data_IF_335366794976
#
_entry.id   IF_335366794976
#
_cell.length_a   1.000
_cell.length_b   1.000
_cell.length_c   1.000
_cell.angle_alpha   90.00
_cell.angle_beta   90.00
_cell.angle_gamma   90.00
#
_symmetry.space_group_name_H-M   'P 1'
#
loop_
_entity.id
_entity.type
_entity.pdbx_description
1 polymer ?
#
# COMPACT_ATOMS: atom_id res chain seq x y z
N UNK A 1 -6.99 -29.11 -22.42
CA UNK A 1 -6.49 -27.73 -23.81
C UNK A 1 -8.00 -27.23 -23.73
N UNK A 2 -8.10 -26.39 -22.81
CA UNK A 2 -9.87 -25.77 -23.04
C UNK A 2 -8.83 -24.32 -23.35
N UNK A 3 -8.90 -24.05 -24.41
CA UNK A 3 -8.55 -22.64 -25.49
C UNK A 3 -9.01 -21.27 -25.04
N UNK A 4 -8.34 -20.65 -24.00
CA UNK A 4 -8.99 -19.75 -23.76
C UNK A 4 -9.43 -18.46 -24.72
N UNK A 5 -10.42 -17.61 -24.74
CA UNK A 5 -11.37 -16.96 -25.71
C UNK A 5 -10.21 -16.47 -25.38
N UNK A 6 -10.20 -15.09 -26.93
CA UNK A 6 -9.23 -14.26 -26.87
C UNK A 6 -10.19 -13.25 -26.59
N UNK A 7 -8.85 -12.18 -25.27
CA UNK A 7 -9.70 -11.31 -24.88
C UNK A 7 -10.29 -10.37 -25.80
N UNK A 8 -11.52 -9.48 -25.59
CA UNK A 8 -11.72 -8.85 -26.71
C UNK A 8 -10.67 -7.30 -26.80
N UNK A 9 -10.61 -7.15 -27.63
CA UNK A 9 -9.25 -6.09 -27.65
C UNK A 9 -10.39 -4.35 -27.04
N UNK A 10 -11.06 -4.53 -26.85
CA UNK A 10 -12.38 -3.62 -26.32
C UNK A 10 -11.81 -3.73 -24.87
N UNK A 11 -11.73 -4.59 -24.10
CA UNK A 11 -11.47 -4.81 -23.16
C UNK A 11 -9.33 -4.04 -22.31
N UNK A 12 -8.93 -4.61 -23.54
CA UNK A 12 -7.20 -3.64 -23.32
C UNK A 12 -7.96 -2.43 -23.21
N UNK A 13 -8.63 -1.53 -24.15
CA UNK A 13 -8.44 -0.26 -24.37
C UNK A 13 -9.15 0.19 -23.27
N UNK A 14 -10.41 -0.35 -22.58
CA UNK A 14 -11.28 -0.10 -21.77
C UNK A 14 -9.37 -0.20 -20.31
N UNK A 15 -8.82 -0.96 -20.38
CA UNK A 15 -7.49 -1.12 -18.99
C UNK A 15 -6.53 0.20 -19.25
N UNK A 16 -6.34 0.15 -20.66
CA UNK A 16 -5.11 1.29 -20.85
C UNK A 16 -6.00 2.56 -20.47
N UNK A 17 -6.78 2.84 -20.84
CA UNK A 17 -7.91 4.12 -20.59
C UNK A 17 -7.97 4.15 -18.92
N UNK A 18 -8.49 3.59 -18.27
CA UNK A 18 -8.57 3.32 -16.98
C UNK A 18 -7.15 3.69 -16.12
N UNK A 19 -5.76 2.98 -16.52
CA UNK A 19 -4.60 3.30 -16.27
C UNK A 19 -4.39 4.68 -16.72
N UNK A 20 -4.26 4.89 -17.83
CA UNK A 20 -4.05 6.77 -18.21
C UNK A 20 -4.36 7.55 -17.57
N UNK A 21 -6.24 7.52 -17.23
CA UNK A 21 -6.80 8.29 -16.22
C UNK A 21 -6.24 8.85 -14.88
N UNK A 22 -6.04 7.30 -14.48
CA UNK A 22 -5.62 7.05 -12.75
C UNK A 22 -4.13 7.86 -13.00
N UNK A 23 -3.20 7.75 -14.03
CA UNK A 23 -2.15 7.87 -13.99
C UNK A 23 -1.86 9.76 -14.39
N UNK A 24 -2.56 10.04 -15.63
CA UNK A 24 -2.98 11.78 -15.76
C UNK A 24 -3.61 12.72 -14.51
N UNK A 25 -4.27 12.19 -13.40
CA UNK A 25 -4.83 12.68 -12.29
C UNK A 25 -3.73 12.47 -11.24
N UNK A 26 -3.23 11.56 -11.07
CA UNK A 26 -1.88 11.57 -9.85
C UNK A 26 -1.20 12.69 -11.04
N UNK A 27 -0.61 12.80 -11.70
CA UNK A 27 -0.24 13.98 -12.58
C UNK A 27 -0.16 15.14 -12.13
N UNK A 28 -1.59 15.44 -12.36
CA UNK A 28 -2.60 16.24 -12.40
C UNK A 28 -2.69 16.67 -10.55
N UNK A 29 -2.61 16.15 -10.15
CA UNK A 29 -2.39 16.47 -8.80
C UNK A 29 -0.88 16.85 -8.10
N UNK A 30 0.08 16.22 -8.48
CA UNK A 30 1.79 16.95 -8.50
C UNK A 30 1.34 17.99 -9.36
N UNK A 31 0.87 18.20 -10.42
CA UNK A 31 0.82 19.53 -10.86
C UNK A 31 0.32 20.94 -9.88
N UNK A 32 -1.07 20.22 -9.32
CA UNK A 32 -1.76 21.32 -8.32
C UNK A 32 -1.02 21.38 -6.61
N UNK A 33 -0.31 20.48 -6.79
CA UNK A 33 0.98 21.26 -5.70
C UNK A 33 1.47 21.64 -5.65
N UNK A 34 2.21 21.56 -7.31
CA UNK A 34 3.47 22.51 -7.00
C UNK A 34 3.37 24.00 -8.02
N UNK A 35 2.12 23.95 -8.46
CA UNK A 35 1.38 25.17 -8.88
C UNK A 35 1.35 26.01 -7.34
N UNK A 36 0.69 25.43 -6.43
CA UNK A 36 0.22 25.99 -5.14
C UNK A 36 1.15 26.26 -4.21
N UNK A 37 2.71 25.46 -4.53
CA UNK A 37 3.26 25.59 -3.47
C UNK A 37 3.42 24.50 -1.83
N UNK A 38 4.39 24.17 -2.04
CA UNK A 38 4.16 23.26 -0.88
C UNK A 38 3.90 23.79 1.03
N UNK A 39 3.59 25.17 1.15
CA UNK A 39 3.34 25.91 2.06
C UNK A 39 1.77 25.60 1.92
N UNK A 40 1.04 25.76 0.84
CA UNK A 40 0.04 26.13 1.19
C UNK A 40 -1.05 24.60 0.75
N UNK A 41 -0.74 23.79 1.81
CA UNK A 41 -1.80 22.61 2.00
C UNK A 41 -2.59 22.36 1.54
N UNK A 42 -3.49 23.40 2.49
CA UNK A 42 -4.93 23.54 2.39
C UNK A 42 -5.47 24.12 1.17
N UNK A 43 -4.96 24.42 0.05
CA UNK A 43 -5.10 24.86 -0.91
C UNK A 43 -4.95 23.32 -2.06
N UNK A 44 -4.18 22.81 -1.95
CA UNK A 44 -4.54 21.35 -2.63
C UNK A 44 -5.14 20.59 -2.96
N UNK A 45 -5.64 20.29 -4.52
CA UNK A 45 -6.83 20.14 -4.60
C UNK A 45 -7.45 18.80 -3.95
N UNK A 46 -6.22 17.63 -3.82
CA UNK A 46 -6.23 16.61 -2.51
C UNK A 46 -6.46 16.69 -1.21
N UNK A 47 -6.19 18.05 -0.75
CA UNK A 47 -6.56 18.50 0.62
C UNK A 47 -8.08 18.76 0.72
N UNK A 48 -8.94 19.04 -0.34
CA UNK A 48 -9.56 19.63 -0.63
C UNK A 48 -11.16 18.90 0.34
N UNK A 49 -10.85 17.34 -0.12
CA UNK A 49 -11.58 16.58 0.62
C UNK A 49 -11.63 16.35 2.41
N UNK A 50 -10.26 16.41 2.77
CA UNK A 50 -9.93 16.51 4.33
C UNK A 50 -10.65 18.06 4.87
N UNK A 51 -10.73 19.21 3.99
CA UNK A 51 -10.98 19.93 4.62
C UNK A 51 -12.49 19.94 4.62
N UNK A 52 -13.23 19.69 4.27
CA UNK A 52 -14.83 19.71 3.99
C UNK A 52 -15.45 18.65 4.92
N UNK A 53 -14.33 17.71 5.11
CA UNK A 53 -15.45 16.59 6.11
C UNK A 53 -14.51 16.50 7.35
N UNK A 54 -13.44 17.94 7.41
CA UNK A 54 -13.03 18.00 8.72
C UNK A 54 -12.59 17.48 9.85
N UNK A 55 -11.88 17.70 10.97
CA UNK A 55 -10.46 16.91 11.60
C UNK A 55 -11.38 15.38 12.44
N UNK A 56 -13.01 16.05 13.12
CA UNK A 56 -13.76 15.38 13.72
C UNK A 56 -13.98 13.70 12.79
N UNK A 57 -14.67 14.46 11.45
CA UNK A 57 -15.21 13.84 10.65
C UNK A 57 -14.37 12.42 10.24
N UNK A 58 -13.16 12.90 9.99
CA UNK A 58 -11.75 12.29 9.25
C UNK A 58 -11.17 11.15 10.44
N UNK A 59 -11.21 11.92 11.79
CA UNK A 59 -10.84 10.84 12.75
C UNK A 59 -11.84 9.73 13.27
N UNK A 60 -13.02 9.84 13.13
CA UNK A 60 -13.94 8.86 13.19
C UNK A 60 -14.08 8.02 12.20
N UNK A 61 -14.18 8.45 10.87
CA UNK A 61 -14.11 7.58 9.70
C UNK A 61 -12.71 6.42 9.78
N UNK A 62 -11.22 7.18 9.87
CA UNK A 62 -10.23 6.72 10.07
C UNK A 62 -10.06 6.00 11.01
N UNK A 63 -10.72 5.99 12.44
CA UNK A 63 -10.56 5.64 13.56
C UNK A 63 -11.19 3.72 13.28
N UNK A 64 -12.59 4.10 12.87
CA UNK A 64 -13.01 2.49 12.35
C UNK A 64 -11.83 2.14 11.35
N UNK A 65 -11.25 2.65 10.17
CA UNK A 65 -10.40 2.04 9.38
C UNK A 65 -9.40 1.53 9.91
N UNK A 66 -8.86 1.87 11.36
CA UNK A 66 -7.70 1.66 11.99
C UNK A 66 -8.02 0.57 12.80
N UNK A 67 -9.32 0.35 13.26
CA UNK A 67 -9.85 -0.69 13.87
C UNK A 67 -9.89 -1.63 13.20
N UNK A 68 -10.53 -1.89 11.87
CA UNK A 68 -10.63 -2.92 11.06
C UNK A 68 -9.24 -3.05 10.51
N UNK A 69 -8.30 -2.41 10.04
CA UNK A 69 -6.81 -2.68 9.77
C UNK A 69 -6.33 -3.37 10.93
N UNK A 70 -6.15 -3.26 11.84
CA UNK A 70 -5.79 -3.64 12.84
C UNK A 70 -6.46 -5.19 13.33
N UNK A 71 -7.14 -5.11 13.51
CA UNK A 71 -7.98 -6.46 13.50
C UNK A 71 -7.78 -7.61 12.66
N UNK A 72 -7.75 -7.02 11.22
CA UNK A 72 -7.35 -8.08 9.88
C UNK A 72 -5.90 -7.88 9.83
N UNK A 73 -5.22 -7.55 10.54
CA UNK A 73 -3.73 -7.80 10.35
C UNK A 73 -3.11 -8.98 11.67
N UNK A 74 -4.20 -8.76 13.02
CA UNK A 74 -3.81 -9.67 13.58
C UNK A 74 -4.44 -11.12 13.70
N UNK A 75 -5.37 -11.13 12.45
CA UNK A 75 -6.57 -12.14 12.46
C UNK A 75 -5.68 -12.45 11.19
N UNK A 76 -5.18 -12.20 10.09
CA UNK A 76 -4.34 -12.59 9.28
C UNK A 76 -3.14 -13.66 10.13
N UNK A 77 -2.75 -12.93 10.72
CA UNK A 77 -1.47 -13.53 11.34
C UNK A 77 -2.00 -14.61 12.02
N UNK A 78 -2.63 -14.55 12.90
CA UNK A 78 -3.47 -15.76 13.65
C UNK A 78 -3.87 -17.08 12.48
N UNK A 79 -3.54 -17.10 11.43
CA UNK A 79 -4.27 -17.81 10.24
C UNK A 79 -5.54 -18.31 10.18
N UNK A 80 -6.00 -16.56 10.43
CA UNK A 80 -7.72 -17.16 9.92
C UNK A 80 -7.67 -15.50 8.76
N UNK A 81 -8.67 -15.82 7.80
CA UNK A 81 -8.74 -15.24 6.27
C UNK A 81 -10.16 -15.25 6.14
N UNK A 82 -10.21 -13.84 5.20
CA UNK A 82 -11.61 -13.43 4.89
C UNK A 82 -12.33 -14.67 3.64
N UNK A 83 -13.15 -15.25 3.36
CA UNK A 83 -13.75 -16.01 2.20
C UNK A 83 -14.86 -15.72 2.20
N UNK A 84 -15.22 -14.33 1.14
CA UNK A 84 -16.67 -13.84 0.97
C UNK A 84 -16.97 -13.22 2.47
N UNK A 85 -18.08 -13.24 3.00
CA UNK A 85 -18.60 -12.92 4.21
C UNK A 85 -18.02 -13.79 5.38
N UNK A 86 -17.14 -15.28 5.68
CA UNK A 86 -17.41 -16.27 6.13
C UNK A 86 -15.23 -16.00 6.40
N UNK A 87 -15.56 -15.91 7.96
CA UNK A 87 -13.76 -16.16 8.43
C UNK A 87 -13.65 -17.80 8.25
N UNK A 88 -12.65 -18.10 7.67
CA UNK A 88 -11.85 -19.52 7.51
C UNK A 88 -10.59 -19.47 7.35
N UNK A 89 -10.35 -20.98 8.13
CA UNK A 89 -9.09 -21.15 8.47
C UNK A 89 -7.90 -21.10 7.33
N UNK A 90 -6.72 -20.22 7.15
CA UNK A 90 -5.63 -20.14 6.32
C UNK A 90 -4.65 -20.68 7.12
N UNK A 91 -4.29 -21.83 6.90
CA UNK A 91 -2.94 -22.14 7.42
C UNK A 91 -1.83 -21.80 6.42
N UNK A 92 -1.09 -20.82 7.33
CA UNK A 92 0.38 -20.19 6.52
C UNK A 92 1.55 -21.63 7.56
N UNK A 93 2.02 -22.20 6.32
CA UNK A 93 2.72 -22.59 6.70
C UNK A 93 3.89 -22.26 8.28
N UNK A 94 3.94 -21.30 7.67
CA UNK A 94 5.70 -20.68 8.20
C UNK A 94 6.60 -21.29 7.91
N UNK A 95 6.53 -21.56 6.76
CA UNK A 95 8.27 -22.59 6.19
C UNK A 95 9.56 -21.69 6.10
N UNK A 96 10.83 -22.49 6.02
CA UNK A 96 11.73 -21.89 5.89
C UNK A 96 11.64 -20.66 4.58
N UNK A 97 10.81 -21.22 3.55
CA UNK A 97 10.60 -20.04 2.34
C UNK A 97 10.13 -19.31 2.72
N UNK A 98 8.64 -18.65 3.74
CA UNK A 98 7.69 -17.74 3.59
C UNK A 98 9.11 -17.21 4.80
N UNK A 99 9.61 -17.68 5.62
CA UNK A 99 10.19 -17.01 6.40
C UNK A 99 11.41 -16.15 5.60
N UNK A 100 12.17 -16.88 4.69
CA UNK A 100 12.90 -16.38 4.32
C UNK A 100 12.39 -15.03 3.28
N UNK A 101 11.50 -15.29 2.54
CA UNK A 101 10.48 -14.28 1.89
C UNK A 101 9.86 -13.03 2.37
N UNK A 102 9.32 -13.45 3.86
CA UNK A 102 9.60 -12.09 4.61
C UNK A 102 10.55 -11.47 5.46
N UNK A 103 11.68 -11.95 5.27
CA UNK A 103 13.58 -11.25 5.62
C UNK A 103 13.75 -10.35 4.27
N UNK A 104 13.71 -11.51 3.00
CA UNK A 104 14.06 -10.67 1.97
C UNK A 104 13.24 -9.74 0.94
N UNK A 105 12.29 -9.43 1.62
CA UNK A 105 11.25 -8.14 1.04
C UNK A 105 11.03 -7.24 2.51
N UNK A 106 11.21 -7.49 3.42
CA UNK A 106 12.13 -6.39 4.47
C UNK A 106 13.52 -5.67 4.11
N UNK A 107 14.28 -6.74 4.25
CA UNK A 107 15.42 -6.14 3.31
C UNK A 107 16.09 -5.33 2.37
N UNK A 108 14.70 -5.82 1.25
CA UNK A 108 14.74 -4.42 -0.02
C UNK A 108 14.05 -4.10 -0.07
N UNK A 109 12.75 -3.98 0.84
CA UNK A 109 12.01 -2.91 0.94
C UNK A 109 12.86 -1.98 1.32
N UNK A 110 12.98 -2.42 2.92
CA UNK A 110 13.73 -0.99 4.19
C UNK A 110 14.79 -0.48 3.29
N UNK A 111 15.65 -1.61 2.99
CA UNK A 111 16.96 -1.21 3.06
C UNK A 111 16.92 0.04 1.29
N UNK A 112 15.57 -0.06 0.23
CA UNK A 112 15.53 0.92 -1.09
C UNK A 112 14.69 2.03 -0.44
N UNK A 113 14.03 2.02 0.67
CA UNK A 113 13.66 2.89 1.36
C UNK A 113 14.64 3.37 1.76
N UNK A 114 15.57 3.58 2.56
CA UNK A 114 16.68 3.57 3.29
C UNK A 114 17.51 4.25 2.47
N UNK A 115 18.02 3.97 1.12
CA UNK A 115 19.35 4.64 0.20
C UNK A 115 18.02 5.11 -0.85
N UNK A 116 17.44 5.10 -0.87
CA UNK A 116 16.13 6.77 -1.66
C UNK A 116 15.56 7.49 -0.19
N UNK A 117 16.32 7.47 1.05
CA UNK A 117 15.58 8.82 1.89
C UNK A 117 15.93 9.82 2.08
N UNK A 118 17.24 10.09 0.59
CA UNK A 118 17.99 11.16 0.48
C UNK A 118 16.92 12.90 0.68
N UNK A 119 15.30 13.02 0.30
CA UNK A 119 15.00 13.94 -0.19
C UNK A 119 13.66 13.72 1.36
N UNK A 120 13.80 14.29 2.25
CA UNK A 120 12.61 14.39 3.15
C UNK A 120 11.99 15.31 3.19
N UNK A 121 10.53 15.33 2.86
CA UNK A 121 9.33 16.04 2.82
C UNK A 121 8.86 16.59 3.97
N UNK A 122 8.97 16.01 4.91
CA UNK A 122 8.56 16.24 6.54
C UNK A 122 9.35 15.60 6.83
N UNK A 123 10.37 16.47 8.01
CA UNK A 123 11.68 15.92 8.84
C UNK A 123 11.14 15.23 10.02
N UNK A 124 11.95 13.52 10.04
CA UNK A 124 11.00 12.89 11.02
C UNK A 124 9.85 12.11 10.61
N UNK A 125 9.06 12.00 9.53
CA UNK A 125 8.06 11.56 9.09
C UNK A 125 7.63 10.67 7.84
N UNK A 126 8.13 12.00 6.87
CA UNK A 126 7.88 11.19 5.28
C UNK A 126 9.10 11.99 4.77
N UNK A 127 9.06 10.82 3.60
CA UNK A 127 10.51 11.37 2.91
C UNK A 127 9.53 10.98 1.08
N UNK A 128 10.09 11.43 0.11
CA UNK A 128 10.24 11.16 -1.53
C UNK A 128 10.42 9.56 -1.26
N UNK A 129 9.26 8.37 -1.21
CA UNK A 129 9.66 7.29 -1.11
C UNK A 129 9.02 6.02 -2.55
N UNK A 130 10.86 6.12 -3.61
CA UNK A 130 10.52 5.33 -4.70
C UNK A 130 10.12 3.89 -4.65
N UNK A 131 10.61 3.50 -3.44
CA UNK A 131 10.62 2.23 -3.17
C UNK A 131 8.88 1.90 -2.83
N UNK A 132 7.88 2.61 -2.46
CA UNK A 132 7.13 2.35 -2.18
C UNK A 132 6.31 1.39 -3.64
N UNK A 133 7.10 1.70 -4.62
CA UNK A 133 6.16 0.42 -5.50
C UNK A 133 6.60 -1.13 -5.35
N UNK A 134 7.25 -1.67 -4.44
CA UNK A 134 7.10 -2.89 -4.11
C UNK A 134 6.68 -3.31 -2.99
N UNK A 135 5.94 -2.18 -1.84
CA UNK A 135 5.29 -2.61 -0.73
C UNK A 135 4.36 -3.17 -1.51
N UNK A 136 3.18 -2.82 -2.87
CA UNK A 136 1.82 -3.54 -3.34
C UNK A 136 2.36 -4.75 -3.73
N UNK A 137 3.19 -4.44 -4.29
CA UNK A 137 4.33 -5.90 -5.06
C UNK A 137 4.35 -6.83 -4.49
N UNK A 138 5.17 -7.29 -3.21
CA UNK A 138 5.51 -7.73 -2.30
C UNK A 138 4.05 -8.81 -1.68
N UNK A 139 2.99 -8.18 -1.79
CA UNK A 139 1.53 -8.42 -0.74
C UNK A 139 0.83 -9.73 -2.19
N UNK A 140 1.07 -8.82 -3.45
CA UNK A 140 1.07 -9.42 -4.75
C UNK A 140 1.57 -10.38 -4.74
N UNK A 141 2.87 -10.84 -4.81
CA UNK A 141 3.64 -11.60 -5.43
C UNK A 141 3.36 -12.86 -4.06
N UNK A 142 3.56 -12.92 -2.74
CA UNK A 142 4.29 -13.58 -1.60
C UNK A 142 3.14 -13.40 -0.89
N UNK A 143 2.07 -13.34 -0.81
CA UNK A 143 0.44 -12.56 0.22
C UNK A 143 1.25 -12.08 1.70
N UNK A 144 0.90 -13.10 2.49
CA UNK A 144 1.16 -12.16 3.81
C UNK A 144 2.33 -12.27 4.66
N UNK A 145 3.45 -13.15 3.77
CA UNK A 145 4.91 -12.90 3.98
C UNK A 145 5.25 -11.91 3.66
N UNK A 146 4.92 -11.57 2.43
CA UNK A 146 5.39 -10.48 1.63
C UNK A 146 4.93 -9.21 2.49
N UNK A 147 3.25 -8.90 2.36
CA UNK A 147 2.64 -8.17 3.40
C UNK A 147 3.77 -7.68 4.93
N UNK A 148 4.25 -9.01 5.76
CA UNK A 148 4.42 -8.93 6.74
C UNK A 148 6.24 -8.41 6.58
N UNK A 149 6.74 -8.39 5.60
CA UNK A 149 7.75 -8.28 5.15
C UNK A 149 7.83 -6.59 4.31
N UNK A 150 6.92 -5.91 4.34
CA UNK A 150 7.22 -5.03 3.83
C UNK A 150 6.88 -3.96 5.51
N UNK A 151 5.95 -4.72 6.50
CA UNK A 151 5.88 -3.72 7.34
C UNK A 151 7.29 -4.10 8.27
N UNK A 152 7.84 -4.85 8.23
CA UNK A 152 9.20 -4.45 8.92
C UNK A 152 10.15 -4.00 7.95
N UNK A 153 10.19 -4.27 6.88
CA UNK A 153 10.92 -2.92 6.07
C UNK A 153 10.48 -1.55 5.78
N UNK A 154 9.54 -1.47 6.65
CA UNK A 154 9.72 0.08 6.54
C UNK A 154 9.65 -0.03 8.31
N UNK A 155 10.01 -0.21 9.28
CA UNK A 155 10.39 -0.21 10.32
C UNK A 155 11.72 -0.55 10.28
N UNK A 156 12.52 -1.19 9.74
CA UNK A 156 14.17 -1.03 9.60
C UNK A 156 14.32 0.59 8.77
N UNK A 157 13.51 0.85 7.96
CA UNK A 157 13.84 2.39 6.87
C UNK A 157 13.89 3.67 7.76
N UNK A 158 12.62 3.26 9.12
CA UNK A 158 12.79 4.39 9.73
C UNK A 158 13.94 4.22 10.92
N UNK A 159 14.10 2.93 11.16
CA UNK A 159 15.31 3.09 12.31
C UNK A 159 16.61 3.27 11.75
N UNK A 160 17.04 2.93 10.53
CA UNK A 160 18.19 3.25 9.48
C UNK A 160 17.93 4.77 9.31
N UNK A 161 16.59 5.51 8.84
CA UNK A 161 16.98 6.82 8.58
C UNK A 161 16.93 7.95 9.86
N UNK A 162 17.22 7.53 11.31
CA UNK A 162 16.96 8.15 12.59
C UNK A 162 15.22 8.49 13.03
N UNK A 163 14.27 7.77 11.99
CA UNK A 163 12.92 8.44 12.46
C UNK A 163 11.94 7.39 13.13
N UNK A 164 12.65 6.36 13.62
CA UNK A 164 12.07 5.66 14.62
C UNK A 164 11.54 5.91 15.85
N UNK A 165 10.04 5.96 15.85
CA UNK A 165 9.43 6.13 17.02
C UNK A 165 8.42 5.98 17.51
N UNK A 166 7.33 6.54 18.11
CA UNK A 166 5.60 5.86 18.53
C UNK A 166 4.76 5.93 17.00
N UNK A 167 5.37 7.06 16.50
CA UNK A 167 4.78 7.26 14.80
C UNK A 167 4.79 6.26 14.03
N UNK A 168 6.19 5.34 14.26
CA UNK A 168 6.39 4.48 13.39
C UNK A 168 5.38 3.05 13.66
N UNK A 169 5.05 3.20 14.53
CA UNK A 169 3.79 1.57 15.08
C UNK A 169 2.49 1.96 13.77
N UNK A 170 1.64 3.05 13.93
CA UNK A 170 1.61 3.33 12.52
C UNK A 170 1.61 2.82 11.46
N UNK A 171 2.58 3.26 11.62
CA UNK A 171 3.14 2.77 9.75
C UNK A 171 3.71 1.25 9.33
N UNK A 172 3.53 0.59 10.42
CA UNK A 172 4.09 -0.80 10.57
C UNK A 172 3.08 -1.41 10.16
N UNK A 173 1.76 -1.35 10.50
CA UNK A 173 0.73 -1.80 9.89
C UNK A 173 -0.35 -1.35 8.97
N UNK A 174 0.07 0.86 8.83
CA UNK A 174 -0.12 0.97 7.54
C UNK A 174 0.40 0.50 6.18
N UNK A 175 2.04 0.34 6.44
CA UNK A 175 2.50 -0.48 5.69
C UNK A 175 1.71 -2.06 5.08
N UNK A 176 1.38 -2.91 6.50
CA UNK A 176 1.17 -4.20 6.02
C UNK A 176 0.01 -3.72 5.22
N UNK A 177 -1.19 -2.81 4.95
CA UNK A 177 -2.45 -2.73 4.98
C UNK A 177 -2.24 -2.53 2.98
N UNK A 178 -0.92 -1.30 2.74
CA UNK A 178 -0.91 -1.37 1.19
C UNK A 178 -0.82 -2.67 0.66
N UNK A 179 0.40 -3.61 1.25
CA UNK A 179 0.80 -4.19 0.70
C UNK A 179 -0.74 -5.48 0.42
N UNK A 180 -1.50 -5.45 2.00
CA UNK A 180 -2.80 -6.65 2.19
C UNK A 180 -4.00 -6.46 1.07
N UNK A 181 -4.18 -5.48 1.12
CA UNK A 181 -4.93 -5.04 -0.10
C UNK A 181 -5.08 -5.38 -1.02
N UNK A 182 -4.36 -5.07 -1.78
CA UNK A 182 -4.23 -5.79 -3.49
C UNK A 182 -3.47 -7.11 -3.35
N UNK A 183 -2.67 -7.40 -2.38
CA UNK A 183 -2.90 -9.17 -2.04
C UNK A 183 -3.90 -9.73 -2.09
N UNK A 184 -5.09 -9.57 -1.22
CA UNK A 184 -6.44 -10.08 -1.01
C UNK A 184 -7.63 -9.69 -1.67
N UNK A 185 -7.66 -8.57 -2.09
CA UNK A 185 -8.91 -8.01 -3.08
C UNK A 185 -9.03 -7.97 -4.65
N UNK A 186 -7.44 -8.73 -5.26
CA UNK A 186 -7.53 -8.70 -6.53
C UNK A 186 -7.51 -10.44 -6.62
N UNK A 187 -8.42 -10.57 -7.90
CA UNK A 187 -8.45 -11.73 -8.25
C UNK A 187 -7.11 -12.66 -9.30
N UNK A 188 -6.86 -11.50 -10.12
CA UNK A 188 -6.26 -11.87 -11.15
C UNK A 188 -4.53 -10.99 -10.76
N UNK A 189 -3.28 -11.49 -10.13
CA UNK A 189 -2.49 -11.05 -10.15
C UNK A 189 -1.32 -11.00 -10.99
N UNK A 190 -1.44 -11.36 -12.53
CA UNK A 190 -0.58 -11.40 -13.53
C UNK A 190 -0.20 -10.46 -14.06
N UNK A 191 -0.70 -9.05 -13.89
CA UNK A 191 -0.66 -7.83 -14.57
C UNK A 191 -0.55 -8.52 -16.29
N UNK A 192 -1.01 -9.47 -16.79
CA UNK A 192 -1.48 -10.02 -18.49
C UNK A 192 -2.61 -9.98 -18.82
N UNK A 193 -3.70 -9.43 -18.26
CA UNK A 193 -4.82 -9.48 -18.19
C UNK A 193 -5.01 -8.04 -17.95
N UNK A 194 -6.32 -7.45 -19.02
CA UNK A 194 -6.95 -6.15 -18.75
C UNK A 194 -7.62 -6.20 -17.45
N UNK A 195 -8.47 -7.27 -16.63
CA UNK A 195 -8.99 -7.31 -15.30
C UNK A 195 -7.58 -6.88 -14.47
N UNK A 196 -6.23 -8.01 -14.22
CA UNK A 196 -5.39 -7.46 -13.13
C UNK A 196 -5.17 -5.97 -13.64
N UNK A 197 -5.13 -5.44 -14.69
CA UNK A 197 -4.57 -4.37 -14.61
C UNK A 197 -5.55 -3.01 -14.11
N UNK A 198 -6.71 -3.50 -14.06
CA UNK A 198 -7.91 -2.53 -13.68
C UNK A 198 -8.31 -3.21 -11.93
N UNK A 199 -7.76 -3.63 -11.52
CA UNK A 199 -7.99 -4.34 -10.24
C UNK A 199 -6.67 -3.85 -9.49
N UNK A 200 -5.63 -3.88 -10.09
CA UNK A 200 -4.39 -3.65 -9.55
C UNK A 200 -4.64 -1.65 -8.87
N UNK A 201 -5.05 -1.14 -10.12
CA UNK A 201 -5.24 0.38 -9.88
C UNK A 201 -6.53 0.71 -9.01
N UNK A 202 -7.38 0.01 -8.91
CA UNK A 202 -8.77 0.37 -8.22
C UNK A 202 -7.99 0.29 -6.43
N UNK A 203 -7.09 -1.04 -6.71
CA UNK A 203 -7.58 -1.88 -5.22
C UNK A 203 -5.99 -1.66 -4.54
N UNK A 204 -4.61 -1.78 -5.50
CA UNK A 204 -2.85 -1.48 -5.31
C UNK A 204 -3.06 -0.03 -5.35
N UNK A 205 -3.51 1.07 -5.84
CA UNK A 205 -3.09 2.40 -6.32
C UNK A 205 -3.98 2.91 -5.52
N UNK A 206 -5.09 2.88 -5.77
CA UNK A 206 -5.93 3.91 -4.81
C UNK A 206 -6.68 3.74 -3.43
N UNK A 207 -7.19 2.48 -3.52
CA UNK A 207 -7.64 2.37 -2.10
C UNK A 207 -6.59 1.78 -0.88
N UNK A 208 -5.90 0.75 -1.58
CA UNK A 208 -4.13 1.23 -0.28
C UNK A 208 -3.95 2.43 -0.21
N UNK A 209 -3.55 3.02 -1.11
CA UNK A 209 -2.73 4.41 -1.01
C UNK A 209 -3.62 5.00 0.20
N UNK A 210 -5.16 5.57 0.00
CA UNK A 210 -6.48 5.78 1.11
C UNK A 210 -5.71 5.07 2.31
N UNK A 211 -6.03 4.28 2.53
CA UNK A 211 -6.58 3.65 3.46
C UNK A 211 -4.92 3.02 4.14
N UNK A 212 -4.21 3.04 3.70
CA UNK A 212 -2.53 3.48 4.27
C UNK A 212 -2.38 4.53 5.04
N UNK A 213 -3.00 5.52 4.46
CA UNK A 213 -3.10 6.97 5.00
C UNK A 213 -3.42 7.28 6.00
N UNK A 214 -4.96 7.21 6.10
CA UNK A 214 -5.72 7.12 6.93
C UNK A 214 -5.66 6.56 7.90
N UNK A 215 -5.22 5.53 8.22
CA UNK A 215 -4.41 4.29 9.53
C UNK A 215 -3.49 5.04 10.13
N UNK A 216 -2.43 5.48 9.12
CA UNK A 216 -1.40 6.44 9.92
C UNK A 216 -1.61 7.18 10.71
N UNK A 217 -2.53 8.31 9.70
CA UNK A 217 -2.65 9.73 10.18
C UNK A 217 -4.02 9.39 11.63
N UNK A 218 -4.56 8.66 11.79
CA UNK A 218 -4.98 8.44 12.57
C UNK A 218 -4.31 7.98 14.14
N UNK A 219 -3.62 7.23 13.89
CA UNK A 219 -2.26 6.62 14.92
C UNK A 219 -1.83 8.02 15.37
N UNK A 220 -1.15 8.53 13.99
CA UNK A 220 -0.48 10.20 14.23
C UNK A 220 -1.66 10.94 15.32
N UNK A 221 -2.83 11.55 15.33
CA UNK A 221 -3.33 12.13 15.93
C UNK A 221 -3.56 11.57 16.97
N UNK A 222 -3.77 10.10 17.29
CA UNK A 222 -4.30 9.77 18.66
C UNK A 222 -2.88 9.85 19.74
N UNK A 223 -1.88 9.49 18.88
CA UNK A 223 -0.49 9.83 19.62
C UNK A 223 0.05 11.11 19.94
N UNK A 224 -1.00 11.91 19.59
CA UNK A 224 -0.20 13.73 19.25
C UNK A 224 0.74 13.90 20.31
N UNK A 225 0.02 13.46 22.12
CA UNK A 225 0.28 13.79 23.19
C UNK A 225 2.02 13.26 23.36
N UNK A 226 2.77 12.26 22.89
CA UNK A 226 3.74 11.80 22.82
C UNK A 226 4.43 12.38 21.42
N UNK A 227 3.70 12.12 20.13
CA UNK A 227 4.67 12.55 19.01
C UNK A 227 4.84 13.96 18.74
N UNK A 228 4.25 14.76 19.04
CA UNK A 228 4.15 16.13 19.49
C UNK A 228 3.59 16.74 17.80
N UNK A 229 3.31 16.35 16.71
CA UNK A 229 2.94 16.95 15.78
C UNK A 229 1.61 17.30 15.60
N UNK A 230 1.51 18.55 14.99
CA UNK A 230 0.10 19.36 15.02
C UNK A 230 -1.02 18.74 14.24
N UNK A 231 -2.20 18.28 14.73
CA UNK A 231 -3.44 17.82 14.16
C UNK A 231 -3.70 18.22 13.22
N UNK A 232 -3.55 19.74 12.39
CA UNK A 232 -3.64 20.50 11.67
C UNK A 232 -3.11 19.87 10.28
N UNK A 233 -1.55 19.88 11.07
CA UNK A 233 -0.41 19.25 10.22
C UNK A 233 -0.79 17.79 9.53
N UNK A 234 -1.62 16.69 10.82
CA UNK A 234 -1.14 15.64 9.76
C UNK A 234 -2.60 15.58 8.68
N UNK A 235 -3.57 16.03 9.16
CA UNK A 235 -4.82 16.04 8.07
C UNK A 235 -4.70 16.77 7.22
N UNK A 236 -3.98 17.95 7.02
CA UNK A 236 -3.64 18.68 5.92
C UNK A 236 -2.50 19.04 5.17
N UNK A 237 -2.02 18.58 5.75
CA UNK A 237 -0.71 17.98 4.90
C UNK A 237 0.15 16.35 4.84
N UNK A 238 0.05 15.74 5.48
CA UNK A 238 0.65 14.60 5.83
C UNK A 238 -0.37 13.25 5.55
N UNK A 239 -1.62 13.72 5.67
CA UNK A 239 -2.49 12.47 5.05
C UNK A 239 -2.61 12.69 3.54
N UNK A 240 -3.18 13.54 3.31
CA UNK A 240 -2.82 13.83 1.25
C UNK A 240 -1.60 13.87 0.63
N UNK A 241 -0.48 13.98 1.58
CA UNK A 241 0.81 13.60 1.10
C UNK A 241 1.12 12.35 1.00
N UNK A 242 1.13 11.25 1.86
CA UNK A 242 1.16 10.22 1.07
C UNK A 242 0.35 9.64 1.04
N UNK A 243 -1.17 9.83 0.63
CA UNK A 243 -2.06 9.22 -0.19
C UNK A 243 -1.14 9.68 -1.63
N UNK A 244 -1.14 10.55 -1.98
CA UNK A 244 -0.36 10.82 -3.14
C UNK A 244 1.07 10.09 -3.79
N UNK A 245 2.25 10.06 -2.41
CA UNK A 245 3.30 10.04 -2.61
C UNK A 245 3.49 7.89 -3.36
N UNK A 246 2.42 7.30 -2.59
CA UNK A 246 1.90 6.19 -2.28
C UNK A 246 1.11 5.96 -3.69
N UNK A 247 0.59 6.41 -4.23
CA UNK A 247 -0.28 6.44 -5.20
C UNK A 247 0.92 6.44 -6.51
N UNK A 248 0.95 7.62 -6.80
CA UNK A 248 2.44 8.26 -7.88
C UNK A 248 3.11 6.80 -8.41
N UNK A 249 3.96 6.89 -7.70
CA UNK A 249 5.01 5.48 -7.67
C UNK A 249 4.82 4.50 -7.78
N UNK A 250 3.40 3.88 -6.83
CA UNK A 250 2.80 2.32 -7.66
C UNK A 250 2.32 2.72 -8.79
N UNK A 251 1.57 3.41 -8.59
CA UNK A 251 1.06 3.40 -10.42
C UNK A 251 1.57 3.36 -11.70
N UNK A 252 2.81 3.57 -11.72
CA UNK A 252 3.73 3.77 -12.45
C UNK A 252 4.55 2.43 -12.60
N UNK A 253 5.18 2.24 -11.29
CA UNK A 253 6.74 1.26 -11.41
C UNK A 253 5.66 -0.47 -11.16
N UNK A 254 5.24 -0.25 -10.21
CA UNK A 254 4.47 -1.63 -9.85
C UNK A 254 4.07 -2.50 -11.51
N UNK A 255 2.99 -1.65 -12.01
CA UNK A 255 2.44 -2.74 -13.15
C UNK A 255 3.34 -3.16 -13.83
N UNK A 256 4.40 -2.38 -14.28
CA UNK A 256 6.04 -2.82 -14.85
C UNK A 256 6.90 -3.93 -14.20
N UNK A 257 6.98 -3.68 -12.73
CA UNK A 257 7.75 -4.78 -12.10
C UNK A 257 6.87 -5.67 -12.04
N UNK A 258 5.57 -5.83 -11.76
CA UNK A 258 4.56 -6.75 -11.97
C UNK A 258 4.67 -7.70 -12.87
N UNK A 259 4.36 -6.89 -14.18
CA UNK A 259 4.84 -7.36 -15.77
C UNK A 259 6.03 -8.52 -15.61
N UNK A 260 7.01 -8.20 -15.47
CA UNK A 260 8.27 -8.71 -15.33
C UNK A 260 8.35 -9.68 -14.47
N UNK A 261 8.08 -9.40 -13.30
CA UNK A 261 8.40 -10.22 -12.36
C UNK A 261 7.61 -11.37 -11.83
N UNK A 262 6.22 -11.17 -11.98
CA UNK A 262 5.05 -12.34 -12.22
C UNK A 262 5.61 -13.94 -12.45
N UNK A 263 5.93 -13.84 -13.42
CA UNK A 263 6.47 -14.86 -14.40
C UNK A 263 7.56 -15.75 -13.62
N UNK A 264 9.23 -15.11 -13.79
CA UNK A 264 9.73 -15.93 -12.91
C UNK A 264 9.27 -16.30 -11.31
N UNK A 265 8.67 -15.74 -10.89
CA UNK A 265 8.58 -15.67 -9.21
C UNK A 265 7.39 -17.25 -9.55
N UNK A 266 6.41 -17.03 -10.08
CA UNK A 266 4.96 -18.17 -10.30
C UNK A 266 6.13 -19.40 -10.80
N UNK A 267 6.84 -19.31 -11.90
CA UNK A 267 7.93 -20.51 -12.47
C UNK A 267 8.90 -21.15 -10.76
N UNK A 268 9.37 -20.35 -10.42
CA UNK A 268 10.25 -21.15 -9.39
C UNK A 268 8.90 -21.23 -7.78
N UNK A 269 7.57 -21.09 -8.24
CA UNK A 269 7.11 -22.19 -6.81
C UNK A 269 6.46 -20.69 -5.78
N UNK A 270 7.92 -19.51 -5.70
CA UNK A 270 7.62 -18.55 -5.34
C UNK A 270 6.05 -17.55 -4.75
N UNK A 271 5.03 -17.86 -5.69
CA UNK A 271 3.67 -16.97 -6.03
C UNK A 271 2.71 -17.81 -4.50
N UNK A 272 2.54 -17.03 -3.87
CA UNK A 272 1.70 -17.19 -2.59
C UNK A 272 0.27 -18.18 -3.04
N UNK A 273 -0.48 -17.81 -4.09
CA UNK A 273 -1.41 -18.75 -3.92
C UNK A 273 -1.55 -20.35 -4.52
N UNK A 274 -0.10 -20.50 -5.13
CA UNK A 274 0.20 -21.77 -5.58
C UNK A 274 0.46 -22.71 -3.87
N UNK A 275 1.07 -21.46 -3.66
CA UNK A 275 1.21 -22.56 -2.05
C UNK A 275 0.11 -22.40 0.09
N UNK A 276 -0.56 -21.27 -0.52
CA UNK A 276 -1.12 -21.44 0.72
C UNK A 276 -2.80 -22.44 0.61
N UNK A 277 -2.99 -23.18 1.92
CA UNK A 277 -4.36 -23.96 1.94
C UNK A 277 -5.50 -23.22 2.90
N UNK A 278 -6.48 -23.25 2.25
CA UNK A 278 -7.68 -22.47 2.65
C UNK A 278 -8.32 -24.38 3.00
N UNK A 279 -8.46 -23.98 4.52
CA UNK A 279 -8.93 -25.16 4.83
C UNK A 279 -10.79 -24.55 5.45
N UNK A 280 -11.70 -24.78 4.37
CA UNK A 280 -13.17 -24.52 4.56
C UNK A 280 -14.04 -25.05 5.32
#
# INVERSE_FOLDING_TARGET
MMASRPISSALWIIAFIIAAIFVAFIFYIGFDILAKGLDKSSEWIITQPFNILGRDGLFAISGVLWLVGTLIFFMELSGRTFKGLKIVRQVIKWDAIDVSVAALSAAVYGGALAATGGIPIIPGFTWVRPANALAPLFGILFGIPGALGTSIGNFIADALAGYLSVGSLGGFVGNFIIAYVPYKLMRDHSFRTPRSIIEFYVWGVLVSSVWCSLYISWWLDFAEPVIGLPKAFIWGFFAPWVIFNNAFITAIITPILGFILYPPIKARGLYWADRIKILG
#
